data_IF_734371489701
#
_entry.id   IF_734371489701
#
_cell.length_a   1.000
_cell.length_b   1.000
_cell.length_c   1.000
_cell.angle_alpha   90.00
_cell.angle_beta   90.00
_cell.angle_gamma   90.00
#
_symmetry.space_group_name_H-M   'P 1'
#
loop_
_entity.id
_entity.type
_entity.pdbx_description
1 polymer ?
#
# COMPACT_ATOMS: atom_id res chain seq x y z
N UNK A 1 -9.59 49.04 -4.20
CA UNK A 1 -9.39 48.20 -5.31
C UNK A 1 -9.16 46.61 -4.95
N UNK A 2 -9.25 46.20 -3.81
CA UNK A 2 -9.02 45.26 -3.39
C UNK A 2 -9.05 43.69 -4.06
N UNK A 3 -8.19 42.95 -4.23
CA UNK A 3 -8.15 41.63 -5.17
C UNK A 3 -9.08 40.61 -4.07
N UNK A 4 -9.98 39.64 -4.97
CA UNK A 4 -11.15 38.58 -4.98
C UNK A 4 -10.03 37.28 -5.31
N UNK A 5 -10.46 36.69 -4.28
CA UNK A 5 -10.68 34.96 -4.37
C UNK A 5 -9.13 34.06 -4.84
N UNK A 6 -8.32 33.23 -4.11
CA UNK A 6 -8.30 32.44 -3.35
C UNK A 6 -8.48 31.12 -2.94
N UNK A 7 -9.69 30.42 -3.63
CA UNK A 7 -10.61 29.24 -3.24
C UNK A 7 -9.57 28.04 -2.63
N UNK A 8 -8.68 28.07 -1.38
CA UNK A 8 -8.79 26.83 -1.26
C UNK A 8 -9.44 25.46 -1.36
N UNK A 9 -9.36 24.98 -2.85
CA UNK A 9 -9.22 23.69 -2.87
C UNK A 9 -9.39 22.59 -1.67
N UNK A 10 -9.98 22.61 -0.43
CA UNK A 10 -10.14 21.58 0.53
C UNK A 10 -10.59 19.82 -1.10
N UNK A 11 -9.71 19.65 -0.58
CA UNK A 11 -9.80 17.92 -1.05
C UNK A 11 -10.25 17.11 -0.25
N UNK A 12 -11.31 16.64 -0.49
CA UNK A 12 -12.10 16.15 1.19
C UNK A 12 -11.34 14.87 1.62
N UNK A 13 -10.66 14.38 2.18
CA UNK A 13 -10.32 13.55 3.21
C UNK A 13 -11.46 12.33 3.56
N UNK A 14 -11.43 10.96 3.19
CA UNK A 14 -12.54 10.06 3.67
C UNK A 14 -12.82 9.84 4.38
N UNK A 15 -13.55 9.61 5.58
CA UNK A 15 -14.25 9.68 6.77
C UNK A 15 -13.08 7.88 6.89
N UNK A 16 -11.80 8.51 7.77
CA UNK A 16 -11.42 7.49 8.40
C UNK A 16 -12.46 7.03 9.87
N UNK A 17 -13.00 5.65 10.29
CA UNK A 17 -13.03 4.75 11.25
C UNK A 17 -12.29 4.61 11.88
N UNK A 18 -12.09 4.31 13.42
CA UNK A 18 -10.67 4.40 14.30
C UNK A 18 -10.25 2.54 13.28
N UNK A 19 -8.73 2.92 13.06
CA UNK A 19 -7.70 1.64 12.51
C UNK A 19 -8.06 0.92 12.73
N UNK A 20 -8.60 0.15 14.13
CA UNK A 20 -9.22 -0.98 15.11
C UNK A 20 -10.38 -0.97 14.45
N UNK A 21 -11.39 -0.54 13.84
CA UNK A 21 -12.15 -1.16 13.28
C UNK A 21 -12.50 -1.49 11.76
N UNK A 22 -11.08 -0.64 11.00
CA UNK A 22 -10.74 -1.66 10.03
C UNK A 22 -10.44 -2.76 9.88
N UNK A 23 -9.32 -3.19 11.37
CA UNK A 23 -8.68 -4.11 11.76
C UNK A 23 -9.71 -5.33 11.47
N UNK A 24 -10.53 -5.04 12.78
CA UNK A 24 -11.90 -5.41 13.29
C UNK A 24 -12.40 -6.41 12.23
N UNK A 25 -13.29 -5.17 11.24
CA UNK A 25 -13.62 -5.36 10.11
C UNK A 25 -13.15 -6.15 9.03
N UNK A 26 -12.27 -6.44 9.15
CA UNK A 26 -10.99 -7.22 8.27
C UNK A 26 -10.85 -8.92 8.70
N UNK A 27 -10.93 -8.81 9.80
CA UNK A 27 -11.05 -10.35 10.98
C UNK A 27 -12.37 -10.70 10.72
N UNK A 28 -13.20 -9.90 10.55
CA UNK A 28 -14.65 -10.33 10.11
C UNK A 28 -15.07 -10.78 9.35
N UNK A 29 -14.55 -10.15 8.05
CA UNK A 29 -15.09 -10.58 6.71
C UNK A 29 -13.94 -11.92 6.68
N UNK A 30 -12.69 -11.86 6.76
CA UNK A 30 -12.21 -13.10 6.21
C UNK A 30 -12.74 -14.42 7.31
N UNK A 31 -13.02 -14.26 8.74
CA UNK A 31 -13.99 -15.36 9.37
C UNK A 31 -14.99 -15.79 8.97
N UNK A 32 -16.07 -14.91 8.39
CA UNK A 32 -17.63 -15.34 7.83
C UNK A 32 -16.87 -16.06 6.21
N UNK A 33 -15.36 -15.89 5.29
CA UNK A 33 -15.55 -16.20 4.19
C UNK A 33 -15.12 -17.52 4.49
N UNK A 34 -14.45 -17.40 5.45
CA UNK A 34 -13.71 -19.26 6.12
C UNK A 34 -14.38 -19.58 6.20
N UNK A 35 -15.88 -19.27 7.18
CA UNK A 35 -16.83 -20.44 7.27
C UNK A 35 -17.68 -20.66 6.11
N UNK A 36 -17.99 -19.96 5.37
CA UNK A 36 -18.58 -20.05 4.14
C UNK A 36 -18.16 -20.83 2.85
N UNK A 37 -16.57 -20.64 3.33
CA UNK A 37 -15.88 -21.33 2.16
C UNK A 37 -16.11 -20.72 0.70
N UNK A 38 -16.14 -19.18 0.77
CA UNK A 38 -16.22 -18.16 0.10
C UNK A 38 -14.69 -17.71 -0.12
N UNK A 39 -14.13 -17.60 -1.91
CA UNK A 39 -13.05 -17.39 -1.94
C UNK A 39 -13.06 -15.76 -2.08
N UNK A 40 -11.94 -14.94 -1.08
CA UNK A 40 -11.66 -13.45 -1.45
C UNK A 40 -10.68 -13.45 -2.17
N UNK A 41 -11.03 -12.44 -3.18
CA UNK A 41 -10.18 -11.53 -3.82
C UNK A 41 -9.75 -10.47 -3.07
N UNK A 42 -8.07 -10.60 -2.45
CA UNK A 42 -7.55 -9.36 -1.94
C UNK A 42 -6.85 -8.06 -3.01
N UNK A 43 -7.55 -6.76 -2.57
CA UNK A 43 -7.27 -5.85 -3.37
C UNK A 43 -6.60 -4.92 -3.00
N UNK A 44 -5.44 -4.14 -3.62
CA UNK A 44 -4.47 -3.12 -3.20
C UNK A 44 -5.43 -1.79 -3.94
N UNK A 45 -3.91 -1.63 -4.48
CA UNK A 45 -4.06 -0.29 -6.10
C UNK A 45 -5.18 -0.91 -7.27
N UNK A 46 -5.24 -2.31 -7.34
CA UNK A 46 -5.78 -2.92 -8.38
C UNK A 46 -4.81 -2.99 -9.56
N UNK A 47 -3.67 -1.68 -9.51
CA UNK A 47 -2.47 -1.55 -10.51
C UNK A 47 -2.17 -2.62 -11.26
N UNK A 48 -2.03 -3.58 -11.13
CA UNK A 48 -1.50 -4.88 -11.60
C UNK A 48 -2.12 -6.02 -11.88
N UNK A 49 -3.54 -5.57 -12.21
CA UNK A 49 -4.45 -6.41 -12.08
C UNK A 49 -4.27 -7.55 -13.96
N UNK A 50 -3.25 -7.11 -15.26
CA UNK A 50 -3.11 -7.73 -16.05
C UNK A 50 -1.68 -8.48 -15.75
N UNK A 51 -1.34 -8.49 -14.71
CA UNK A 51 -0.48 -9.66 -13.67
C UNK A 51 -0.82 -10.85 -13.16
N UNK A 52 -0.50 -11.88 -13.82
CA UNK A 52 -1.06 -12.94 -12.81
C UNK A 52 -2.12 -13.75 -13.29
N UNK A 53 -2.86 -14.15 -12.69
CA UNK A 53 -4.42 -15.32 -13.04
C UNK A 53 -5.39 -14.37 -12.79
N UNK A 54 -6.49 -14.76 -13.43
CA UNK A 54 -7.43 -13.94 -13.17
C UNK A 54 -7.80 -14.13 -11.79
N UNK A 55 -8.34 -13.02 -11.08
CA UNK A 55 -8.63 -12.94 -9.63
C UNK A 55 -9.96 -13.60 -9.48
N UNK A 56 -10.21 -14.91 -8.63
CA UNK A 56 -11.55 -14.95 -8.44
C UNK A 56 -12.12 -14.89 -6.90
N UNK A 57 -13.08 -14.14 -6.76
CA UNK A 57 -13.87 -14.63 -5.25
C UNK A 57 -14.46 -12.83 -5.36
N UNK A 58 -15.08 -12.87 -3.77
CA UNK A 58 -15.14 -11.72 -3.59
C UNK A 58 -14.38 -10.78 -3.55
N UNK A 59 -13.83 -9.22 -3.64
CA UNK A 59 -13.27 -8.15 -3.24
C UNK A 59 -12.84 -7.75 -1.98
N UNK A 60 -12.02 -7.94 -1.68
CA UNK A 60 -11.33 -7.26 -0.21
C UNK A 60 -10.65 -6.27 -0.09
N UNK A 61 -11.27 -4.99 -0.65
CA UNK A 61 -10.00 -3.77 -0.13
C UNK A 61 -9.44 -3.69 0.95
N UNK A 62 -8.50 -3.45 0.48
CA UNK A 62 -6.76 -3.15 1.56
C UNK A 62 -6.81 -1.51 1.82
N UNK A 63 -7.09 -1.11 0.80
CA UNK A 63 -6.36 0.49 1.01
C UNK A 63 -6.93 1.46 2.27
N UNK A 64 -7.90 1.25 2.71
CA UNK A 64 -8.66 1.90 4.11
C UNK A 64 -7.35 1.64 5.09
N UNK A 65 -6.37 0.32 5.42
CA UNK A 65 -5.35 -0.10 5.78
C UNK A 65 -4.47 0.45 5.67
N UNK A 66 -3.98 1.72 5.54
CA UNK A 66 -3.04 3.05 4.78
C UNK A 66 -2.15 3.61 5.93
N UNK A 67 -0.87 3.94 5.73
CA UNK A 67 -0.13 4.58 6.84
C UNK A 67 1.05 4.01 7.05
N UNK A 68 1.71 4.83 7.25
CA UNK A 68 3.07 4.49 7.87
C UNK A 68 2.99 4.33 9.61
N UNK A 69 3.69 3.37 10.18
CA UNK A 69 3.30 2.45 11.38
C UNK A 69 4.71 3.49 12.26
N UNK A 70 5.80 3.15 11.77
CA UNK A 70 7.23 3.57 12.25
C UNK A 70 8.30 3.80 11.03
N UNK A 71 9.46 4.83 10.83
CA UNK A 71 9.88 4.81 10.26
C UNK A 71 11.90 5.28 10.91
N UNK A 72 12.87 4.86 11.23
CA UNK A 72 14.05 4.77 11.93
C UNK A 72 14.74 4.93 10.41
N UNK A 73 15.22 6.18 10.30
CA UNK A 73 15.83 6.77 9.28
C UNK A 73 17.25 6.44 9.06
N UNK A 74 17.71 6.05 10.57
CA UNK A 74 19.36 5.88 10.71
C UNK A 74 19.32 3.99 9.88
N UNK A 75 18.42 3.52 10.62
CA UNK A 75 18.29 2.02 9.94
C UNK A 75 18.11 1.69 9.01
N UNK A 76 17.52 2.79 8.38
CA UNK A 76 16.94 2.19 6.62
C UNK A 76 15.73 1.44 7.05
N UNK A 77 14.93 1.65 8.15
CA UNK A 77 13.86 0.48 7.94
C UNK A 77 12.50 1.16 7.88
N UNK A 78 11.55 0.76 7.36
CA UNK A 78 9.91 1.53 7.71
C UNK A 78 9.60 0.24 7.70
N UNK A 79 8.18 0.71 8.43
CA UNK A 79 7.08 -0.23 8.54
C UNK A 79 5.90 0.40 8.24
N UNK A 80 5.21 -0.04 7.07
CA UNK A 80 4.16 0.25 7.06
C UNK A 80 2.44 -0.60 6.40
N UNK A 81 1.40 0.00 6.81
CA UNK A 81 0.41 -1.01 6.13
C UNK A 81 0.39 -1.06 5.22
N UNK A 82 -0.26 -2.10 4.42
CA UNK A 82 -0.40 -2.95 3.33
C UNK A 82 -1.31 -2.30 2.17
N UNK A 83 -2.16 -0.92 2.65
CA UNK A 83 -2.82 -0.31 1.89
C UNK A 83 -2.24 0.89 1.84
N UNK A 84 -1.11 1.28 2.57
CA UNK A 84 -0.34 2.58 1.98
C UNK A 84 0.53 2.69 0.61
N UNK A 85 -0.16 3.85 0.11
CA UNK A 85 -0.03 4.38 -1.58
C UNK A 85 1.81 3.83 -1.50
N UNK A 86 2.65 3.65 -2.62
CA UNK A 86 3.60 3.22 -2.87
C UNK A 86 4.51 4.88 -2.69
N UNK A 87 3.23 5.94 -3.59
CA UNK A 87 4.10 7.07 -3.40
C UNK A 87 4.41 7.77 -2.09
N UNK A 88 3.58 7.69 -1.28
CA UNK A 88 3.65 8.24 -0.23
C UNK A 88 5.00 7.41 0.43
N UNK A 89 4.90 6.54 0.99
CA UNK A 89 6.79 5.75 1.37
C UNK A 89 7.48 6.45 0.21
N UNK A 90 7.29 6.36 -0.56
CA UNK A 90 8.84 6.83 -1.34
C UNK A 90 9.39 8.33 -1.29
N UNK A 91 7.94 9.17 -0.93
CA UNK A 91 8.10 10.83 -0.47
C UNK A 91 8.55 10.99 0.69
N UNK A 92 7.87 10.02 1.46
CA UNK A 92 8.63 9.96 3.45
C UNK A 92 10.02 9.67 3.03
N UNK A 93 10.73 8.40 2.17
CA UNK A 93 12.04 8.22 2.36
C UNK A 93 12.47 8.93 1.27
N UNK A 94 12.57 9.89 0.41
CA UNK A 94 13.01 11.23 -0.33
C UNK A 94 13.02 12.13 0.40
N UNK A 95 12.32 12.72 1.35
CA UNK A 95 12.75 13.42 2.64
C UNK A 95 13.68 13.31 3.48
N UNK A 96 14.12 12.51 3.55
CA UNK A 96 15.58 12.10 4.19
C UNK A 96 16.70 11.43 3.24
N UNK A 97 16.46 12.04 1.69
CA UNK A 97 17.43 11.53 0.84
C UNK A 97 17.61 9.96 0.62
N UNK A 98 16.44 9.45 0.93
CA UNK A 98 16.60 7.85 0.82
C UNK A 98 15.62 7.16 -0.70
N UNK A 99 15.88 6.06 -0.72
CA UNK A 99 14.77 5.54 -1.74
C UNK A 99 14.76 4.06 -1.58
N UNK A 100 13.70 3.51 -2.06
CA UNK A 100 13.68 1.78 -2.58
C UNK A 100 14.64 1.06 -3.36
N UNK A 101 15.68 0.60 -2.46
CA UNK A 101 16.86 0.21 -3.42
C UNK A 101 16.57 -0.72 -4.38
N UNK A 102 15.08 -1.41 -4.99
CA UNK A 102 14.66 -2.34 -5.78
C UNK A 102 13.87 -1.48 -7.02
N UNK A 103 13.23 -0.41 -6.89
CA UNK A 103 12.75 0.76 -7.18
C UNK A 103 11.50 0.01 -8.09
N UNK A 104 10.94 0.07 -7.30
CA UNK A 104 9.08 -0.67 -7.49
C UNK A 104 8.27 -0.59 -8.18
N UNK A 105 7.68 -0.73 -10.24
CA UNK A 105 7.35 -0.29 -10.78
C UNK A 105 5.64 0.24 -10.33
N UNK A 106 5.27 1.13 -10.64
CA UNK A 106 3.96 2.33 -10.19
C UNK A 106 2.86 1.17 -10.52
N UNK A 107 2.84 0.99 -11.79
CA UNK A 107 2.03 0.54 -13.40
C UNK A 107 0.41 1.57 -12.81
N UNK A 108 0.53 3.16 -12.37
CA UNK A 108 -0.64 3.66 -11.75
C UNK A 108 -0.73 4.10 -10.40
N UNK A 109 -1.12 5.26 -10.53
CA UNK A 109 -1.25 6.24 -9.57
C UNK A 109 -1.80 5.87 -7.79
N UNK A 110 -2.80 4.78 -7.84
CA UNK A 110 -2.87 3.95 -6.92
C UNK A 110 -2.31 2.80 -6.60
N UNK A 111 -1.29 2.35 -6.70
CA UNK A 111 0.01 1.95 -6.51
C UNK A 111 -0.11 1.54 -4.73
N UNK A 112 -0.02 0.22 -3.86
CA UNK A 112 0.36 0.22 -2.46
C UNK A 112 1.54 -0.64 -2.69
N UNK A 113 2.29 -0.66 -1.24
CA UNK A 113 3.15 -1.68 -0.57
C UNK A 113 3.13 -2.61 -1.04
N UNK A 114 1.82 -2.74 -0.12
CA UNK A 114 1.42 -4.48 -0.11
C UNK A 114 0.91 -5.42 -1.50
N UNK A 115 0.72 -4.56 -2.51
CA UNK A 115 0.79 -4.81 -3.88
C UNK A 115 2.12 -4.79 -4.70
N UNK A 116 2.98 -4.07 -3.95
CA UNK A 116 4.40 -4.28 -4.69
C UNK A 116 5.14 -5.28 -4.30
N UNK A 117 5.11 -6.01 -2.76
CA UNK A 117 5.38 -7.09 -2.26
C UNK A 117 4.81 -8.49 -2.91
N UNK A 118 3.22 -8.15 -2.52
CA UNK A 118 2.00 -9.26 -3.46
C UNK A 118 2.91 -9.92 -5.05
N UNK A 119 3.15 -8.47 -5.28
CA UNK A 119 3.48 -9.02 -7.37
C UNK A 119 5.24 -9.19 -7.34
N UNK A 120 5.70 -8.82 -6.07
CA UNK A 120 7.12 -9.57 -6.19
C UNK A 120 7.89 -8.79 -7.44
N UNK A 121 7.36 -7.27 -7.61
CA UNK A 121 8.36 -6.86 -8.94
C UNK A 121 8.59 -5.96 -8.50
N UNK A 122 9.84 -6.13 -9.25
CA UNK A 122 11.20 -5.34 -8.90
C UNK A 122 11.60 -4.41 -10.28
N UNK A 123 12.39 -3.16 -10.13
CA UNK A 123 12.35 -2.08 -11.31
C UNK A 123 13.66 -2.50 -11.52
N UNK A 124 14.65 -1.50 -12.25
CA UNK A 124 15.62 -2.04 -13.40
C UNK A 124 16.84 -2.19 -12.19
N UNK A 125 16.97 -1.44 -10.91
CA UNK A 125 17.67 -1.52 -10.05
C UNK A 125 17.96 -3.01 -9.38
N UNK A 126 17.39 -4.13 -9.43
CA UNK A 126 17.33 -5.00 -9.01
C UNK A 126 18.60 -5.78 -9.02
N UNK A 127 19.11 -6.06 -10.22
CA UNK A 127 20.86 -6.82 -10.12
C UNK A 127 21.70 -6.02 -9.29
N UNK A 128 21.44 -4.98 -8.44
CA UNK A 128 22.44 -4.41 -8.05
C UNK A 128 21.94 -3.86 -6.77
N UNK A 129 20.95 -3.52 -6.30
CA UNK A 129 20.12 -2.88 -5.48
C UNK A 129 18.95 -4.36 -4.79
N UNK A 130 18.97 -5.58 -4.98
CA UNK A 130 18.38 -6.55 -4.64
C UNK A 130 16.85 -6.35 -5.55
N UNK A 131 15.72 -7.81 -4.76
CA UNK A 131 14.72 -7.92 -5.18
C UNK A 131 13.76 -7.43 -4.04
N UNK A 132 12.12 -6.89 -4.67
CA UNK A 132 11.37 -6.85 -3.30
C UNK A 132 11.80 -7.50 -2.18
N UNK A 133 11.90 -8.80 -2.30
CA UNK A 133 11.89 -9.98 -1.14
C UNK A 133 12.83 -9.89 -0.50
N UNK A 134 14.30 -9.06 -0.84
CA UNK A 134 15.54 -8.97 -0.59
C UNK A 134 15.51 -7.99 0.60
N UNK A 135 14.85 -6.84 0.65
CA UNK A 135 13.88 -5.92 1.27
C UNK A 135 13.35 -6.02 2.52
N UNK A 136 12.63 -6.87 2.57
CA UNK A 136 11.18 -7.17 3.44
C UNK A 136 11.79 -7.79 5.02
N UNK A 137 12.45 -7.60 5.78
CA UNK A 137 12.72 -7.51 6.54
C UNK A 137 11.35 -8.56 7.77
N UNK A 138 10.14 -8.46 7.55
CA UNK A 138 9.02 -9.10 8.61
C UNK A 138 7.68 -9.25 7.75
N UNK A 139 6.81 -9.68 8.15
CA UNK A 139 5.09 -9.34 7.76
C UNK A 139 4.32 -9.84 8.87
N UNK A 140 3.30 -8.46 9.42
CA UNK A 140 2.42 -9.33 10.53
C UNK A 140 1.12 -10.16 9.85
N UNK A 141 0.46 -11.22 9.79
CA UNK A 141 -0.25 -12.15 8.80
C UNK A 141 -1.54 -12.35 9.40
#
# INVERSE_FOLDING_TARGET
>A
MNSSSGGSANSAQPAHGDLKDVYDNFVGIVTKAREAHDPLNIVGGSTKTFYGRDPVGKPLETRAFSGIIDYEASELVVTVRTGTPLAEVEAVLAAEGQMLGFEPPHFGARGTIGGVVAAGLSGPRRPYGGAVRDAVLGVVV
#
